data_IF_589277827119
#
_entry.id   IF_589277827119
#
_cell.length_a   1.000
_cell.length_b   1.000
_cell.length_c   1.000
_cell.angle_alpha   90.00
_cell.angle_beta   90.00
_cell.angle_gamma   90.00
#
_symmetry.space_group_name_H-M   'P 1'
#
loop_
_entity.id
_entity.type
_entity.pdbx_description
1 polymer ?
#
# COMPACT_ATOMS: atom_id res chain seq x y z
N UNK A 1 -10.23 -9.60 22.99
CA UNK A 1 -9.53 -8.86 21.91
C UNK A 1 -7.96 -8.27 22.59
N UNK A 2 -7.10 -8.20 22.06
CA UNK A 2 -5.47 -8.05 21.92
C UNK A 2 -5.55 -6.71 21.29
N UNK A 3 -5.91 -5.44 22.10
CA UNK A 3 -6.73 -4.06 21.81
C UNK A 3 -4.90 -3.42 21.42
N UNK A 4 -3.87 -3.85 21.47
CA UNK A 4 -2.71 -2.91 21.37
C UNK A 4 -1.74 -3.91 20.32
N UNK A 5 -1.02 -3.65 19.59
CA UNK A 5 -0.12 -4.03 18.53
C UNK A 5 1.52 -3.69 18.81
N UNK A 6 1.67 -5.11 20.01
CA UNK A 6 2.84 -5.18 21.07
C UNK A 6 3.83 -5.90 19.64
N UNK A 7 3.04 -6.98 19.20
CA UNK A 7 4.04 -8.10 18.11
C UNK A 7 3.83 -7.67 17.05
N UNK A 8 4.14 -6.42 16.38
CA UNK A 8 3.43 -6.50 14.79
C UNK A 8 2.37 -6.74 14.47
N UNK A 9 1.56 -7.84 14.98
CA UNK A 9 0.43 -7.51 14.98
C UNK A 9 -0.61 -6.38 14.08
N UNK A 10 -1.60 -6.71 13.03
CA UNK A 10 -2.70 -5.51 13.11
C UNK A 10 -4.02 -5.88 13.55
N UNK A 11 -4.82 -5.03 13.88
CA UNK A 11 -5.77 -5.26 14.37
C UNK A 11 -6.54 -5.70 13.25
N UNK A 12 -7.89 -6.74 13.44
CA UNK A 12 -8.68 -7.05 12.27
C UNK A 12 -9.87 -6.97 12.81
N UNK A 13 -10.59 -5.71 12.37
CA UNK A 13 -12.63 -5.24 12.80
C UNK A 13 -13.18 -5.92 10.85
N UNK A 14 -14.12 -6.86 10.91
CA UNK A 14 -14.89 -7.32 10.08
C UNK A 14 -16.33 -6.14 9.27
N UNK A 15 -15.47 -5.09 9.06
CA UNK A 15 -16.09 -3.82 8.22
C UNK A 15 -15.67 -3.58 7.13
N UNK A 16 -16.59 -3.73 6.12
CA UNK A 16 -16.20 -3.11 4.62
C UNK A 16 -16.66 -1.55 4.82
N UNK A 17 -15.72 -0.95 4.17
CA UNK A 17 -16.06 0.58 3.79
C UNK A 17 -16.22 0.25 2.25
N UNK A 18 -16.97 1.66 1.86
CA UNK A 18 -17.44 1.88 0.69
C UNK A 18 -17.04 3.42 0.38
N UNK A 19 -15.96 3.12 -0.73
CA UNK A 19 -15.44 4.77 -1.21
C UNK A 19 -16.52 5.21 -1.67
N UNK A 20 -17.03 6.60 -2.19
CA UNK A 20 -17.84 7.27 -2.72
C UNK A 20 -16.56 7.96 -3.81
N UNK A 21 -17.24 7.68 -5.50
CA UNK A 21 -16.70 8.59 -5.95
C UNK A 21 -17.28 9.73 -6.89
N UNK A 22 -16.86 11.30 -7.17
CA UNK A 22 -17.63 11.66 -7.67
C UNK A 22 -18.43 11.62 -8.93
N UNK A 23 -19.56 11.81 -9.12
CA UNK A 23 -20.57 12.12 -10.54
C UNK A 23 -19.72 12.15 -11.29
N UNK A 24 -19.49 11.05 -12.87
CA UNK A 24 -18.47 11.44 -14.06
C UNK A 24 -16.68 10.64 -13.67
N UNK A 25 -17.10 10.14 -12.59
CA UNK A 25 -15.74 10.02 -12.41
C UNK A 25 -14.72 8.79 -12.75
N UNK A 26 -13.66 9.14 -14.12
CA UNK A 26 -13.49 7.79 -14.92
C UNK A 26 -12.15 7.47 -14.44
N UNK A 27 -11.75 6.12 -14.53
CA UNK A 27 -10.69 5.09 -13.84
C UNK A 27 -9.23 6.34 -14.22
N UNK A 28 -8.42 6.31 -13.97
CA UNK A 28 -7.07 6.78 -13.99
C UNK A 28 -5.83 5.91 -13.71
N UNK A 29 -5.18 5.39 -14.78
CA UNK A 29 -3.83 4.61 -14.18
C UNK A 29 -3.19 5.15 -14.78
N UNK A 30 -1.62 5.42 -13.34
CA UNK A 30 -0.44 5.76 -14.02
C UNK A 30 0.46 4.64 -13.81
N UNK A 31 2.10 5.01 -14.44
CA UNK A 31 2.85 4.13 -14.55
C UNK A 31 3.81 4.09 -13.45
N UNK A 32 4.52 3.14 -12.83
CA UNK A 32 4.94 3.58 -11.90
C UNK A 32 6.53 4.58 -12.62
N UNK A 33 7.03 5.36 -11.15
CA UNK A 33 7.90 5.95 -11.51
C UNK A 33 9.44 4.75 -11.54
N UNK A 34 10.30 5.61 -12.64
CA UNK A 34 11.69 5.40 -11.95
C UNK A 34 11.74 5.25 -10.67
N UNK A 35 12.66 4.33 -10.52
CA UNK A 35 12.96 4.38 -9.57
C UNK A 35 14.40 3.86 -9.08
N UNK A 36 15.29 4.12 -8.11
CA UNK A 36 17.31 3.63 -8.12
C UNK A 36 16.75 2.04 -7.67
N UNK A 37 17.96 1.36 -8.11
CA UNK A 37 17.98 -0.51 -7.39
C UNK A 37 17.24 -0.41 -5.97
N UNK A 38 18.10 0.66 -5.16
CA UNK A 38 18.18 0.68 -3.90
C UNK A 38 16.67 0.68 -3.46
N UNK A 39 16.34 1.75 -3.97
CA UNK A 39 14.50 1.87 -3.81
C UNK A 39 13.54 0.99 -4.25
N UNK A 40 14.02 0.67 -5.00
CA UNK A 40 12.99 -0.98 -5.56
C UNK A 40 12.90 -1.93 -4.89
N UNK A 41 14.46 -2.10 -4.18
CA UNK A 41 14.58 -3.23 -3.22
C UNK A 41 13.82 -3.18 -1.88
N UNK A 42 13.74 -1.62 -1.17
CA UNK A 42 13.25 -1.50 -0.32
C UNK A 42 11.05 -1.46 -0.46
N UNK A 43 11.20 -0.87 -1.54
CA UNK A 43 9.62 -1.28 -2.13
C UNK A 43 9.46 -2.96 -1.95
N UNK A 44 10.17 -3.66 -3.16
CA UNK A 44 9.67 -5.09 -2.86
C UNK A 44 9.75 -5.78 -1.48
N UNK A 45 10.72 -5.67 -0.72
CA UNK A 45 10.56 -5.93 0.91
C UNK A 45 9.22 -5.29 1.85
N UNK A 46 8.88 -3.97 1.08
CA UNK A 46 7.28 -4.18 1.92
C UNK A 46 6.17 -4.32 1.40
N UNK A 47 6.10 -4.78 0.10
CA UNK A 47 4.64 -5.29 -0.48
C UNK A 47 4.94 -6.85 0.07
N UNK A 48 6.12 -7.68 0.45
CA UNK A 48 5.98 -9.12 0.38
C UNK A 48 5.68 -9.32 1.75
N UNK A 49 6.46 -7.96 2.86
CA UNK A 49 5.52 -8.20 3.97
C UNK A 49 4.24 -7.72 4.24
N UNK A 50 3.58 -6.94 3.58
CA UNK A 50 2.00 -6.86 3.45
C UNK A 50 1.37 -7.73 2.37
N UNK A 51 1.67 -8.64 1.45
CA UNK A 51 1.58 -9.97 1.35
C UNK A 51 1.01 -11.00 2.33
N UNK A 52 2.31 -11.21 3.35
CA UNK A 52 2.10 -12.25 4.06
C UNK A 52 1.84 -11.91 5.21
N UNK A 53 1.37 -10.63 5.35
CA UNK A 53 0.33 -9.87 6.54
C UNK A 53 -1.17 -10.30 5.65
N UNK A 54 -1.40 -10.72 5.00
CA UNK A 54 -3.19 -10.15 4.47
C UNK A 54 -3.40 -9.05 4.16
N UNK A 55 -2.81 -7.57 3.97
CA UNK A 55 -2.97 -6.44 4.22
C UNK A 55 -3.63 -5.95 2.75
N UNK A 56 -2.61 -6.49 2.01
CA UNK A 56 -2.97 -6.37 0.14
C UNK A 56 -3.02 -7.38 -0.83
N UNK A 57 -3.86 -7.84 -1.34
CA UNK A 57 -4.29 -8.90 -2.55
C UNK A 57 -4.21 -8.55 -4.16
N UNK A 58 -3.78 -9.01 -4.89
CA UNK A 58 -3.47 -9.10 -6.29
C UNK A 58 -5.03 -8.54 -6.96
N UNK A 59 -4.84 -7.63 -7.98
CA UNK A 59 -5.86 -7.04 -8.23
C UNK A 59 -5.92 -6.47 -9.78
N UNK A 60 -6.62 -7.01 -10.80
CA UNK A 60 -6.65 -6.15 -12.15
C UNK A 60 -7.20 -4.96 -11.62
N UNK A 61 -7.18 -3.96 -11.11
CA UNK A 61 -7.91 -2.84 -11.61
C UNK A 61 -7.78 -1.56 -12.69
N UNK A 62 -9.00 -1.05 -13.25
CA UNK A 62 -8.85 0.37 -14.42
C UNK A 62 -7.97 1.36 -13.46
N UNK A 63 -7.66 1.49 -11.93
CA UNK A 63 -7.45 2.72 -11.06
C UNK A 63 -5.83 1.92 -11.05
N UNK A 64 -4.84 2.83 -11.12
CA UNK A 64 -3.73 2.75 -10.78
C UNK A 64 -2.64 3.99 -10.40
N UNK A 65 -2.03 3.89 -9.24
CA UNK A 65 -1.58 5.20 -8.94
C UNK A 65 0.07 4.74 -8.43
N UNK A 66 1.12 5.37 -8.77
CA UNK A 66 2.35 5.09 -8.54
C UNK A 66 2.79 5.47 -7.11
N UNK A 67 3.49 4.44 -6.55
CA UNK A 67 4.24 4.42 -5.50
C UNK A 67 5.40 5.48 -5.16
N UNK A 68 5.27 6.27 -4.20
CA UNK A 68 6.16 7.56 -3.69
C UNK A 68 7.06 7.18 -2.38
N UNK A 69 8.30 6.87 -2.51
CA UNK A 69 9.13 6.67 -1.06
C UNK A 69 9.62 7.96 -0.74
N UNK A 70 8.97 8.15 0.78
CA UNK A 70 9.17 9.24 1.34
C UNK A 70 10.21 8.89 2.02
N UNK A 71 11.02 9.99 2.32
CA UNK A 71 12.37 10.02 3.78
C UNK A 71 11.63 10.85 5.13
N UNK A 72 11.99 10.11 6.15
CA UNK A 72 11.66 11.01 7.17
C UNK A 72 12.97 10.47 8.25
N UNK A 73 13.59 11.73 8.52
CA UNK A 73 14.55 10.73 9.28
C UNK A 73 15.74 10.06 8.76
N UNK A 74 15.87 10.37 7.34
CA UNK A 74 16.69 9.52 6.49
C UNK A 74 16.22 8.20 6.42
N UNK A 75 15.33 8.09 6.95
CA UNK A 75 14.41 6.33 6.62
C UNK A 75 13.61 6.61 5.66
N UNK A 76 13.75 5.74 4.65
CA UNK A 76 12.62 5.82 3.33
C UNK A 76 11.73 5.05 4.30
N UNK A 77 10.22 5.17 3.85
CA UNK A 77 8.87 5.55 3.85
C UNK A 77 8.15 4.63 2.95
N UNK A 78 7.86 3.77 2.64
CA UNK A 78 6.34 3.81 1.92
C UNK A 78 5.52 3.97 2.22
#
# INVERSE_FOLDING_TARGET
>A
VKVFGFDSSLGNYPAKARIRTMEGASPISLPMYASSPAKREFIDQQIDAWYSKGIIEPSRSPWGAPVVIAYQNNKPRF
#
